data_IF_155855411600
#
_entry.id   IF_155855411600
#
_cell.length_a   1.000
_cell.length_b   1.000
_cell.length_c   1.000
_cell.angle_alpha   90.00
_cell.angle_beta   90.00
_cell.angle_gamma   90.00
#
_symmetry.space_group_name_H-M   'P 1'
#
loop_
_entity.id
_entity.type
_entity.pdbx_description
1 polymer ?
#
# COMPACT_ATOMS: atom_id res chain seq x y z
N UNK A 1 31.16 16.73 -14.00
CA UNK A 1 31.20 15.80 -12.54
C UNK A 1 32.19 14.75 -13.15
N UNK A 2 33.01 15.33 -12.43
CA UNK A 2 34.52 14.57 -12.33
C UNK A 2 34.88 13.01 -12.21
N UNK A 3 35.82 12.18 -12.55
CA UNK A 3 35.80 10.36 -12.66
C UNK A 3 35.49 10.45 -11.14
N UNK A 4 36.25 11.39 -10.28
CA UNK A 4 36.28 10.63 -8.81
C UNK A 4 34.74 10.66 -8.15
N UNK A 5 34.24 11.81 -8.65
CA UNK A 5 32.61 11.95 -8.12
C UNK A 5 31.31 10.85 -8.82
N UNK A 6 32.02 10.89 -10.17
CA UNK A 6 31.59 9.11 -10.67
C UNK A 6 31.52 7.71 -9.85
N UNK A 7 32.60 7.78 -9.32
CA UNK A 7 32.98 6.66 -8.53
C UNK A 7 32.54 6.40 -6.87
N UNK A 8 32.27 7.64 -6.56
CA UNK A 8 31.93 7.79 -5.34
C UNK A 8 30.38 7.81 -5.60
N UNK A 9 29.61 8.32 -6.41
CA UNK A 9 28.29 7.72 -6.78
C UNK A 9 27.88 6.26 -6.90
N UNK A 10 28.50 5.83 -8.01
CA UNK A 10 28.16 4.44 -8.11
C UNK A 10 28.51 3.29 -7.22
N UNK A 11 29.53 3.57 -6.10
CA UNK A 11 29.84 3.34 -4.82
C UNK A 11 28.77 3.54 -3.40
N UNK A 12 28.10 4.47 -3.67
CA UNK A 12 27.24 5.22 -2.50
C UNK A 12 26.16 4.51 -2.92
N UNK A 13 25.37 4.32 -4.33
CA UNK A 13 24.44 3.07 -5.03
C UNK A 13 25.02 2.11 -4.50
N UNK A 14 25.81 1.53 -4.67
CA UNK A 14 25.78 -0.36 -4.62
C UNK A 14 26.04 -0.73 -3.01
N UNK A 15 26.57 0.64 -2.23
CA UNK A 15 26.43 0.18 -0.59
C UNK A 15 24.66 0.53 -0.35
N UNK A 16 24.20 1.61 -0.89
CA UNK A 16 22.12 1.57 -0.88
C UNK A 16 21.63 0.17 -1.06
N UNK A 17 21.97 -0.12 -2.39
CA UNK A 17 21.50 -1.37 -2.63
C UNK A 17 21.75 -2.92 -1.76
N UNK A 18 22.79 -2.64 -1.15
CA UNK A 18 23.70 -3.96 -0.51
C UNK A 18 23.07 -3.75 1.17
N UNK A 19 22.81 -2.45 1.52
CA UNK A 19 21.78 -2.02 2.61
C UNK A 19 20.85 -2.68 2.78
N UNK A 20 19.99 -2.47 1.64
CA UNK A 20 19.09 -2.84 1.62
C UNK A 20 18.49 -4.92 1.59
N UNK A 21 19.63 -5.15 1.70
CA UNK A 21 19.81 -6.64 1.71
C UNK A 21 19.99 -7.74 3.12
N UNK A 22 20.17 -6.42 4.36
CA UNK A 22 20.61 -7.18 5.37
C UNK A 22 19.76 -5.86 6.63
N UNK A 23 18.86 -5.86 6.47
CA UNK A 23 17.66 -5.53 7.57
C UNK A 23 16.41 -5.43 7.31
N UNK A 24 15.24 -6.01 8.25
CA UNK A 24 13.88 -5.98 7.75
C UNK A 24 13.44 -5.09 6.91
N UNK A 25 12.49 -5.66 6.20
CA UNK A 25 11.22 -5.20 5.50
C UNK A 25 12.07 -3.69 4.64
N UNK A 26 12.13 -3.77 3.33
CA UNK A 26 11.98 -2.83 2.64
C UNK A 26 11.27 -2.17 2.43
N UNK A 27 10.72 -0.85 3.41
CA UNK A 27 9.13 -0.02 2.51
C UNK A 27 9.46 0.67 1.91
N UNK A 28 9.57 1.33 0.69
CA UNK A 28 9.30 1.87 -0.06
C UNK A 28 7.27 2.40 -0.44
N UNK A 29 7.29 3.82 0.89
CA UNK A 29 6.11 4.18 0.99
C UNK A 29 5.82 5.16 0.08
N UNK A 30 4.89 5.66 -0.97
CA UNK A 30 4.46 6.71 -1.48
C UNK A 30 3.45 7.35 -1.51
N UNK A 31 3.17 6.96 0.09
CA UNK A 31 1.60 7.55 0.61
C UNK A 31 1.96 7.79 1.85
N UNK A 32 0.70 8.28 2.34
CA UNK A 32 0.26 8.93 3.68
C UNK A 32 -0.76 8.17 4.32
N UNK A 33 -0.86 8.11 5.76
CA UNK A 33 -1.66 6.77 5.84
C UNK A 33 -2.79 7.52 6.12
N UNK A 34 -3.19 8.67 6.55
CA UNK A 34 -4.54 9.26 6.91
C UNK A 34 -4.93 10.24 6.15
N UNK A 35 -6.36 9.46 6.16
CA UNK A 35 -7.00 10.52 5.14
C UNK A 35 -8.05 11.23 6.11
N UNK A 36 -8.19 12.67 5.19
CA UNK A 36 -8.44 13.42 4.08
C UNK A 36 -7.33 14.26 4.21
N UNK A 37 -6.28 14.14 3.41
CA UNK A 37 -5.25 14.80 2.75
C UNK A 37 -4.15 14.51 1.89
N UNK A 38 -4.34 13.77 0.99
CA UNK A 38 -3.46 13.14 -0.26
C UNK A 38 -3.33 14.18 -1.26
N UNK A 39 -1.80 14.20 -1.58
CA UNK A 39 -1.61 14.99 -2.86
C UNK A 39 -1.95 14.54 -4.01
N UNK A 40 -2.69 14.56 -4.80
CA UNK A 40 -3.08 14.34 -6.02
C UNK A 40 -3.69 15.20 -7.44
N UNK A 41 -3.95 14.29 -8.52
CA UNK A 41 -4.15 15.48 -9.67
C UNK A 41 -5.75 15.81 -9.32
N UNK A 42 -5.62 17.63 -9.39
CA UNK A 42 -6.47 18.22 -9.03
C UNK A 42 -7.46 19.02 -10.81
N UNK A 43 -8.76 18.28 -10.44
CA UNK A 43 -9.71 18.77 -11.52
C UNK A 43 -11.22 19.36 -11.07
N UNK A 44 -11.30 20.44 -11.21
CA UNK A 44 -12.02 21.56 -9.66
C UNK A 44 -13.45 20.74 -9.93
N UNK A 45 -13.96 20.45 -8.99
CA UNK A 45 -13.65 20.61 -7.78
C UNK A 45 -13.14 18.89 -6.77
N UNK A 46 -13.01 18.23 -8.02
CA UNK A 46 -12.60 16.89 -7.72
C UNK A 46 -11.18 16.44 -8.22
N UNK A 47 -10.48 15.78 -6.81
CA UNK A 47 -9.30 15.77 -6.14
C UNK A 47 -9.05 14.30 -7.01
N UNK A 48 -8.17 13.67 -7.69
CA UNK A 48 -8.07 12.51 -8.17
C UNK A 48 -6.60 11.95 -7.50
N UNK A 49 -6.45 11.02 -6.37
CA UNK A 49 -4.84 10.45 -6.27
C UNK A 49 -4.67 8.92 -6.41
N UNK A 50 -3.40 8.67 -6.77
CA UNK A 50 -3.24 7.04 -6.63
C UNK A 50 -1.81 7.03 -6.04
N UNK A 51 -1.40 5.88 -5.76
CA UNK A 51 -0.18 5.52 -5.54
C UNK A 51 0.02 3.91 -5.32
N UNK A 52 1.36 3.73 -5.47
CA UNK A 52 1.72 2.51 -5.21
C UNK A 52 2.96 2.17 -4.27
N UNK A 53 2.64 1.09 -3.14
CA UNK A 53 3.62 0.57 -2.12
C UNK A 53 3.91 -0.66 -2.17
N UNK A 54 4.86 -0.90 -2.25
CA UNK A 54 6.15 -2.51 -2.88
C UNK A 54 6.24 -2.25 -1.14
N UNK A 55 6.57 -4.09 -1.14
CA UNK A 55 7.32 -4.42 0.63
C UNK A 55 7.36 -5.80 0.12
N UNK A 56 8.71 -6.01 0.90
CA UNK A 56 9.22 -7.52 0.92
C UNK A 56 8.84 -7.99 2.40
N UNK A 57 8.28 -8.81 2.71
CA UNK A 57 8.45 -9.82 3.90
C UNK A 57 8.70 -11.42 3.91
N UNK A 58 9.47 -11.32 5.07
CA UNK A 58 10.25 -12.74 5.35
C UNK A 58 8.78 -13.25 6.22
N UNK A 59 8.37 -14.89 5.92
CA UNK A 59 7.40 -15.43 6.46
C UNK A 59 8.36 -16.86 7.07
N UNK A 60 8.11 -17.24 8.24
CA UNK A 60 9.19 -18.55 8.73
C UNK A 60 7.77 -19.76 8.80
N UNK A 61 6.55 -19.76 8.18
CA UNK A 61 5.62 -20.77 8.38
C UNK A 61 4.96 -20.40 7.34
N UNK A 62 4.96 -20.89 6.22
CA UNK A 62 4.18 -20.10 4.85
C UNK A 62 2.53 -20.94 4.69
N UNK A 63 2.57 -22.27 5.14
CA UNK A 63 1.47 -22.59 5.58
C UNK A 63 0.49 -22.34 6.58
N UNK A 64 0.53 -21.82 7.59
CA UNK A 64 0.34 -21.63 8.91
C UNK A 64 0.18 -22.82 9.96
N UNK A 65 0.84 -23.87 9.33
CA UNK A 65 0.50 -25.17 10.02
C UNK A 65 1.95 -25.68 11.39
N UNK A 66 1.23 -26.49 12.21
CA UNK A 66 1.90 -26.32 13.51
C UNK A 66 3.41 -27.04 13.29
N UNK A 67 3.38 -27.77 12.04
CA UNK A 67 5.16 -28.10 12.33
C UNK A 67 6.02 -27.83 10.71
N UNK A 68 5.35 -26.89 9.87
CA UNK A 68 6.09 -26.70 9.07
C UNK A 68 7.08 -25.53 9.06
N UNK A 69 8.24 -25.84 8.44
CA UNK A 69 9.63 -25.41 9.04
C UNK A 69 9.85 -24.35 7.40
N UNK A 70 8.63 -24.04 6.40
CA UNK A 70 8.60 -23.51 4.94
C UNK A 70 8.57 -22.34 5.47
N UNK A 71 10.03 -21.60 5.06
CA UNK A 71 9.75 -20.23 4.77
C UNK A 71 9.87 -19.62 3.29
N UNK A 72 9.38 -18.22 3.40
CA UNK A 72 9.35 -17.77 2.03
C UNK A 72 9.36 -16.18 1.91
N UNK A 73 10.10 -15.51 0.80
CA UNK A 73 9.94 -14.58 0.57
C UNK A 73 8.62 -13.66 0.27
N UNK A 74 7.73 -13.39 0.63
CA UNK A 74 6.58 -12.62 -0.17
C UNK A 74 6.88 -10.93 -0.46
N UNK A 75 6.51 -10.95 -2.02
CA UNK A 75 6.30 -9.19 -2.58
C UNK A 75 5.38 -9.34 -2.25
N UNK A 76 4.68 -7.85 -1.62
CA UNK A 76 2.91 -7.09 -1.34
C UNK A 76 3.58 -6.30 -2.31
N UNK A 77 2.25 -5.95 -3.07
CA UNK A 77 2.04 -4.87 -4.22
C UNK A 77 0.93 -4.11 -3.85
N UNK A 78 1.10 -3.26 -3.79
CA UNK A 78 -0.42 -2.41 -2.74
C UNK A 78 -0.39 -1.52 -3.48
N UNK A 79 -1.30 -1.10 -4.90
CA UNK A 79 -1.80 0.22 -5.45
C UNK A 79 -3.10 0.49 -5.30
N UNK A 80 -2.74 1.52 -4.96
CA UNK A 80 -4.45 2.36 -4.68
C UNK A 80 -4.78 3.48 -5.69
N UNK A 81 -6.24 3.61 -5.41
CA UNK A 81 -6.70 4.50 -6.23
C UNK A 81 -7.76 5.33 -5.53
N UNK A 82 -8.29 6.61 -5.34
CA UNK A 82 -9.01 7.56 -4.93
C UNK A 82 -9.53 8.48 -5.38
N UNK A 83 -10.79 9.19 -5.05
CA UNK A 83 -11.19 10.46 -4.94
C UNK A 83 -11.45 11.20 -3.95
N UNK A 84 -11.15 12.69 -4.01
CA UNK A 84 -11.86 13.21 -2.91
C UNK A 84 -13.21 14.21 -3.69
N UNK A 85 -13.65 15.18 -3.50
CA UNK A 85 -14.83 15.60 -3.74
C UNK A 85 -14.93 16.57 -3.02
N UNK A 86 -14.39 18.05 -2.52
CA UNK A 86 -14.77 19.20 -1.73
C UNK A 86 -15.48 19.81 -2.14
N UNK A 87 -17.05 20.01 -1.49
CA UNK A 87 -17.95 20.66 -1.84
C UNK A 87 -18.39 21.92 -0.79
N UNK A 88 -17.80 23.11 -1.05
CA UNK A 88 -17.86 24.02 -0.14
C UNK A 88 -17.57 23.74 1.56
N UNK A 89 -18.34 22.86 2.47
CA UNK A 89 -17.78 22.26 3.88
C UNK A 89 -17.75 20.84 3.68
N UNK A 90 -18.66 20.44 2.53
CA UNK A 90 -19.18 19.33 3.02
C UNK A 90 -17.79 18.09 1.76
N UNK A 91 -17.61 17.36 2.27
CA UNK A 91 -16.51 16.37 1.85
C UNK A 91 -17.44 14.83 1.22
N UNK A 92 -16.43 14.48 0.42
CA UNK A 92 -17.19 13.18 -0.44
C UNK A 92 -15.49 12.59 -0.92
N UNK A 93 -15.76 11.63 -0.65
CA UNK A 93 -14.30 10.42 -0.94
C UNK A 93 -15.02 8.71 -1.19
N UNK A 94 -13.54 8.42 -2.00
CA UNK A 94 -13.67 6.99 -2.38
C UNK A 94 -12.07 6.84 -2.33
N UNK A 95 -11.80 5.42 -1.91
CA UNK A 95 -10.85 4.68 -2.13
C UNK A 95 -10.84 3.21 -2.52
N UNK A 96 -10.06 2.81 -3.31
CA UNK A 96 -9.72 1.44 -3.55
C UNK A 96 -8.60 1.01 -3.42
N UNK A 97 -8.64 0.27 -3.26
CA UNK A 97 -7.28 -0.30 -2.65
C UNK A 97 -7.32 -2.13 -3.13
N UNK A 98 -5.98 -2.35 -3.84
CA UNK A 98 -6.21 -3.87 -4.09
C UNK A 98 -4.46 -4.15 -3.01
N UNK A 99 -4.51 -5.31 -2.51
CA UNK A 99 -3.17 -6.09 -2.14
C UNK A 99 -3.34 -7.05 -2.81
N UNK A 100 -1.58 -7.35 -3.25
CA UNK A 100 -1.10 -8.88 -3.84
C UNK A 100 0.11 -9.18 -2.82
N UNK A 101 0.06 -10.41 -2.53
CA UNK A 101 1.04 -11.34 -1.61
C UNK A 101 1.53 -12.03 -2.43
N UNK A 102 2.59 -11.93 -2.94
CA UNK A 102 3.26 -12.62 -3.90
C UNK A 102 4.57 -13.89 -3.03
N UNK A 103 4.19 -14.88 -2.98
CA UNK A 103 5.39 -15.82 -2.34
C UNK A 103 6.08 -16.13 -3.79
N UNK A 104 7.77 -16.41 -3.17
CA UNK A 104 8.51 -16.57 -3.98
C UNK A 104 8.86 -17.67 -4.21
N UNK A 105 8.50 -19.02 -3.30
CA UNK A 105 8.73 -20.31 -3.97
C UNK A 105 7.16 -20.73 -3.78
N UNK A 106 6.52 -20.24 -2.86
CA UNK A 106 5.32 -20.60 -3.10
C UNK A 106 3.90 -20.35 -4.29
N UNK A 107 4.67 -19.84 -5.33
CA UNK A 107 3.71 -18.46 -6.11
C UNK A 107 1.94 -19.09 -5.93
N UNK A 108 1.99 -20.79 -6.30
CA UNK A 108 0.43 -20.73 -6.19
C UNK A 108 -0.29 -20.85 -4.51
N UNK A 109 0.38 -20.20 -3.46
CA UNK A 109 -0.45 -19.52 -2.72
C UNK A 109 -0.31 -18.17 -2.03
N UNK A 110 -0.39 -17.76 -3.25
CA UNK A 110 -0.73 -16.28 -3.74
C UNK A 110 -1.73 -16.15 -3.44
N UNK A 111 -2.04 -14.47 -3.31
CA UNK A 111 -3.50 -14.48 -2.44
C UNK A 111 -3.51 -12.94 -2.56
N UNK A 112 -4.82 -12.23 -2.69
CA UNK A 112 -4.83 -11.25 -2.92
C UNK A 112 -6.31 -10.49 -1.73
N UNK A 113 -6.42 -9.12 -1.66
CA UNK A 113 -7.26 -8.25 -1.21
C UNK A 113 -7.71 -7.85 -1.55
N UNK A 114 -9.17 -7.02 -1.98
CA UNK A 114 -9.80 -6.02 -2.45
C UNK A 114 -10.26 -4.79 -0.98
N UNK A 115 -9.75 -3.96 -0.72
CA UNK A 115 -10.56 -2.81 0.08
C UNK A 115 -11.23 -1.89 -0.97
N UNK A 116 -12.36 -1.92 -0.46
CA UNK A 116 -13.37 -0.24 -0.83
C UNK A 116 -13.84 0.74 0.38
N UNK A 117 -13.18 1.94 0.13
CA UNK A 117 -13.94 2.78 1.18
C UNK A 117 -14.40 3.83 1.01
N UNK A 118 -15.77 4.07 1.46
CA UNK A 118 -16.24 5.13 0.63
C UNK A 118 -16.56 6.32 2.37
N UNK A 119 -16.43 7.58 2.30
CA UNK A 119 -17.19 8.57 3.04
C UNK A 119 -17.63 9.55 2.37
N UNK A 120 -18.41 10.18 3.38
CA UNK A 120 -19.79 10.92 3.05
C UNK A 120 -19.81 12.14 4.68
N UNK A 121 -18.75 13.50 4.41
CA UNK A 121 -18.89 13.82 5.25
C UNK A 121 -19.76 15.07 4.68
N UNK A 122 -21.11 15.88 5.41
CA UNK A 122 -22.07 16.66 5.21
C UNK A 122 -22.19 17.44 6.25
N UNK A 123 -21.73 18.82 5.87
CA UNK A 123 -21.72 19.72 7.22
C UNK A 123 -22.92 21.26 6.88
N UNK A 124 -23.48 21.19 7.96
CA UNK A 124 -24.80 22.22 8.19
C UNK A 124 -24.60 23.22 8.94
N UNK A 125 -24.89 24.22 9.22
CA UNK A 125 -25.14 25.27 9.81
C UNK A 125 -24.70 24.39 11.14
N UNK A 126 -25.44 24.28 11.99
CA UNK A 126 -25.73 23.52 13.27
C UNK A 126 -25.35 21.90 13.24
N UNK A 127 -24.93 20.93 12.38
CA UNK A 127 -25.13 19.29 12.56
C UNK A 127 -23.94 19.24 11.41
N UNK A 128 -23.33 17.83 12.07
CA UNK A 128 -22.01 17.97 10.88
C UNK A 128 -23.05 15.94 11.02
N UNK A 129 -22.70 15.44 9.50
CA UNK A 129 -23.49 13.97 9.72
C UNK A 129 -21.97 13.66 8.96
N UNK A 130 -21.70 12.40 9.27
CA UNK A 130 -20.70 11.24 8.63
C UNK A 130 -21.03 9.85 8.37
N UNK A 131 -20.85 9.48 7.31
CA UNK A 131 -21.24 8.06 6.67
C UNK A 131 -19.96 8.02 6.35
N UNK A 132 -19.60 6.75 6.59
CA UNK A 132 -18.69 5.17 5.98
C UNK A 132 -19.12 4.35 5.93
N UNK A 133 -18.63 3.96 4.87
CA UNK A 133 -18.37 2.26 4.84
C UNK A 133 -17.13 1.75 4.41
N UNK A 134 -16.67 0.25 4.71
CA UNK A 134 -15.82 -0.17 4.55
C UNK A 134 -16.55 -1.37 3.94
N UNK A 135 -15.95 -2.05 2.84
CA UNK A 135 -16.22 -3.59 2.11
C UNK A 135 -14.36 -4.26 2.09
N UNK A 136 -14.21 -5.26 2.59
CA UNK A 136 -12.87 -5.69 2.21
C UNK A 136 -13.40 -7.21 1.61
N UNK A 137 -12.41 -7.34 0.61
CA UNK A 137 -12.76 -8.84 -0.04
C UNK A 137 -11.38 -9.12 0.06
N UNK A 138 -10.97 -10.85 0.44
CA UNK A 138 -10.14 -11.36 0.56
C UNK A 138 -10.14 -12.78 -0.54
N UNK A 139 -8.85 -13.15 -1.18
CA UNK A 139 -8.77 -14.07 -1.96
C UNK A 139 -8.65 -15.34 -0.66
N UNK A 140 -8.81 -16.07 -0.30
CA UNK A 140 -8.30 -16.76 1.31
C UNK A 140 -6.74 -17.29 1.17
N UNK A 141 -5.69 -17.54 1.59
CA UNK A 141 -4.35 -17.99 1.72
C UNK A 141 -4.47 -19.26 1.82
N UNK A 142 -4.22 -19.96 0.68
CA UNK A 142 -4.35 -21.41 0.98
C UNK A 142 -3.36 -22.19 2.45
N UNK A 143 -4.34 -22.38 3.02
CA UNK A 143 -4.05 -23.20 4.43
C UNK A 143 -4.89 -22.09 5.51
N UNK A 144 -5.65 -21.45 5.04
CA UNK A 144 -6.65 -20.91 6.16
C UNK A 144 -7.96 -21.34 6.52
N UNK A 145 -8.28 -21.86 6.20
CA UNK A 145 -9.70 -22.89 6.60
C UNK A 145 -10.09 -23.50 8.47
#
# INVERSE_FOLDING_TARGET
MNKKTKRLFRLALAISVLSFSFCGASIAELENKDLPDRTGFKYDPLIVHAAFKTELQFDTNVFLESEDENFDVLTLLNPSVGFELPLGDNHFSADYSFGSWIFGTYNNHSYFDHTVRALAEINWTDYKITLSDFYRYFSDRAGTE
#
